data_IF_516424701126
#
_entry.id   IF_516424701126
#
_cell.length_a   1.000
_cell.length_b   1.000
_cell.length_c   1.000
_cell.angle_alpha   90.00
_cell.angle_beta   90.00
_cell.angle_gamma   90.00
#
_symmetry.space_group_name_H-M   'P 1'
#
loop_
_entity.id
_entity.type
_entity.pdbx_description
1 polymer ?
#
# COMPACT_ATOMS: atom_id res chain seq x y z
N UNK A 1 -8.73 1.01 1.58
CA UNK A 1 -9.31 0.29 2.03
C UNK A 1 -9.90 1.63 3.74
N UNK A 2 -9.51 3.05 3.79
CA UNK A 2 -9.94 3.68 4.84
C UNK A 2 -11.09 4.43 4.30
N UNK A 3 -11.26 4.33 2.83
CA UNK A 3 -12.37 5.09 2.04
C UNK A 3 -13.44 4.15 2.82
N UNK A 4 -13.92 3.34 2.42
CA UNK A 4 -15.15 2.13 2.78
C UNK A 4 -15.08 1.91 4.32
N UNK A 5 -14.58 1.88 4.85
CA UNK A 5 -14.46 1.72 6.56
C UNK A 5 -14.98 3.16 7.42
N UNK A 6 -14.40 4.59 6.28
CA UNK A 6 -14.76 5.67 6.78
C UNK A 6 -16.45 5.67 6.21
N UNK A 7 -16.79 5.09 5.10
CA UNK A 7 -18.27 5.34 4.69
C UNK A 7 -18.98 4.57 5.53
N UNK A 8 -18.60 3.16 6.49
CA UNK A 8 -19.46 2.18 6.98
C UNK A 8 -19.33 2.76 8.53
N UNK A 9 -18.66 3.55 8.80
CA UNK A 9 -18.66 4.22 10.08
C UNK A 9 -18.85 3.21 11.55
N UNK A 10 -20.10 3.21 12.22
CA UNK A 10 -20.09 2.58 13.02
C UNK A 10 -21.26 1.35 13.00
N UNK A 11 -21.42 1.48 11.79
CA UNK A 11 -22.79 0.73 11.10
C UNK A 11 -21.80 -0.54 11.22
N UNK A 12 -21.71 -1.82 12.17
CA UNK A 12 -21.32 -3.14 12.15
C UNK A 12 -21.51 -4.56 10.98
N UNK A 13 -22.71 -3.80 10.68
CA UNK A 13 -22.98 -5.18 9.36
C UNK A 13 -22.69 -5.05 8.63
N UNK A 14 -22.41 -3.26 8.01
CA UNK A 14 -20.86 -2.98 6.54
C UNK A 14 -19.92 -2.99 7.14
N UNK A 15 -19.07 -2.72 8.11
CA UNK A 15 -18.05 -3.43 8.66
C UNK A 15 -17.75 -4.75 8.35
N UNK A 16 -18.57 -5.46 8.68
CA UNK A 16 -18.47 -7.31 8.54
C UNK A 16 -18.38 -7.05 7.00
N UNK A 17 -19.51 -6.92 5.63
CA UNK A 17 -19.65 -6.98 4.46
C UNK A 17 -18.26 -6.28 3.97
N UNK A 18 -17.62 -5.42 4.16
CA UNK A 18 -16.24 -4.62 4.04
C UNK A 18 -15.30 -5.56 4.27
N UNK A 19 -14.98 -6.02 5.44
CA UNK A 19 -13.86 -7.09 6.01
C UNK A 19 -13.84 -8.05 4.90
N UNK A 20 -15.52 -8.71 4.68
CA UNK A 20 -15.54 -10.45 4.27
C UNK A 20 -15.22 -10.26 2.58
N UNK A 21 -15.09 -8.30 1.87
CA UNK A 21 -14.92 -8.16 0.86
C UNK A 21 -13.59 -8.12 0.23
N UNK A 22 -12.82 -7.63 1.55
CA UNK A 22 -11.68 -7.29 1.49
C UNK A 22 -10.76 -9.16 1.67
N UNK A 23 -11.07 -9.48 2.52
CA UNK A 23 -10.54 -11.06 2.58
C UNK A 23 -9.43 -11.07 3.36
N UNK A 24 -8.37 -12.20 2.78
CA UNK A 24 -6.96 -12.15 3.13
C UNK A 24 -6.32 -12.19 1.57
N UNK A 25 -5.68 -11.54 1.42
CA UNK A 25 -4.40 -11.57 0.06
C UNK A 25 -3.45 -12.49 0.49
N UNK A 26 -3.32 -13.49 0.72
CA UNK A 26 -2.61 -14.58 0.54
C UNK A 26 -1.66 -15.02 -0.55
N UNK A 27 -2.76 -15.35 -1.34
CA UNK A 27 -2.00 -15.77 -2.96
C UNK A 27 -2.69 -14.27 -3.90
N UNK A 28 -2.17 -14.17 -5.13
CA UNK A 28 -2.40 -13.36 -6.34
C UNK A 28 -3.86 -13.17 -6.81
N UNK A 29 -3.97 -14.25 -6.20
CA UNK A 29 -5.84 -14.53 -7.00
C UNK A 29 -6.63 -14.24 -6.20
N UNK A 30 -6.49 -14.54 -4.68
CA UNK A 30 -7.23 -13.44 -3.36
C UNK A 30 -6.84 -12.24 -3.40
N UNK A 31 -6.19 -11.59 -3.61
CA UNK A 31 -5.67 -10.16 -3.97
C UNK A 31 -6.63 -9.39 -5.41
N UNK A 32 -6.76 -10.37 -6.52
CA UNK A 32 -7.51 -9.96 -7.71
C UNK A 32 -9.06 -9.99 -7.24
N UNK A 33 -9.53 -11.47 -6.65
CA UNK A 33 -11.02 -11.12 -6.15
C UNK A 33 -11.41 -10.41 -4.90
N UNK A 34 -10.22 -9.99 -4.18
CA UNK A 34 -10.99 -9.00 -3.23
C UNK A 34 -10.88 -7.92 -3.75
N UNK A 35 -9.73 -7.70 -4.04
CA UNK A 35 -10.13 -6.14 -5.09
C UNK A 35 -11.18 -6.20 -5.72
N UNK A 36 -12.04 -6.67 -7.17
CA UNK A 36 -13.31 -6.80 -7.62
C UNK A 36 -14.25 -6.74 -6.90
N UNK A 37 -14.17 -7.41 -5.35
CA UNK A 37 -15.72 -7.25 -4.23
C UNK A 37 -14.88 -5.83 -3.62
N UNK A 38 -14.13 -5.45 -3.52
CA UNK A 38 -13.59 -3.91 -2.90
C UNK A 38 -14.39 -2.85 -3.90
N UNK A 39 -14.29 -3.19 -5.00
CA UNK A 39 -14.59 -2.14 -6.22
C UNK A 39 -16.37 -2.61 -6.24
N UNK A 40 -16.91 -3.46 -6.36
CA UNK A 40 -18.41 -3.81 -6.57
C UNK A 40 -19.22 -3.47 -5.33
N UNK A 41 -18.54 -3.00 -4.15
CA UNK A 41 -18.76 -2.77 -2.85
C UNK A 41 -18.89 -1.30 -2.72
N UNK A 42 -17.81 -0.36 -3.22
CA UNK A 42 -17.66 0.86 -3.69
C UNK A 42 -18.43 1.13 -4.23
N UNK A 43 -18.97 -0.06 -5.33
CA UNK A 43 -19.95 1.48 -6.51
C UNK A 43 -21.59 0.91 -6.20
N UNK A 44 -21.81 0.00 -4.93
CA UNK A 44 -22.99 -0.12 -4.58
C UNK A 44 -23.50 0.91 -3.77
N UNK A 45 -22.30 1.47 -2.83
CA UNK A 45 -22.20 1.97 -1.55
C UNK A 45 -22.45 3.64 -2.23
N UNK A 46 -22.07 3.94 -3.72
CA UNK A 46 -21.92 5.17 -4.12
C UNK A 46 -23.31 5.39 -4.69
N UNK A 47 -24.43 4.38 -5.04
CA UNK A 47 -25.30 4.08 -5.90
C UNK A 47 -26.63 4.18 -4.97
N UNK A 48 -26.15 4.24 -3.87
CA UNK A 48 -26.87 3.91 -2.41
C UNK A 48 -27.87 4.97 -2.21
N UNK A 49 -29.10 4.81 -1.85
CA UNK A 49 -30.08 6.32 -1.46
C UNK A 49 -30.65 5.98 0.29
N UNK A 50 -29.51 5.38 0.81
CA UNK A 50 -29.37 5.66 2.29
C UNK A 50 -29.11 6.69 2.85
N UNK A 51 -29.34 8.56 3.35
CA UNK A 51 -29.29 9.33 3.44
C UNK A 51 -27.76 9.35 4.68
N UNK A 52 -27.62 8.29 5.71
CA UNK A 52 -26.10 8.05 6.40
C UNK A 52 -25.32 7.60 5.16
N UNK A 53 -25.49 6.74 4.14
CA UNK A 53 -24.14 6.32 3.71
C UNK A 53 -23.96 7.80 2.58
N UNK A 54 -24.51 8.27 1.86
CA UNK A 54 -24.65 8.78 1.13
C UNK A 54 -24.18 10.47 1.58
N UNK A 55 -24.38 11.29 2.59
CA UNK A 55 -23.51 11.78 3.21
C UNK A 55 -21.99 11.45 3.56
N UNK A 56 -22.12 10.10 3.98
CA UNK A 56 -20.42 9.89 4.09
C UNK A 56 -19.79 9.69 2.96
N UNK A 57 -20.36 8.77 1.81
CA UNK A 57 -20.21 8.86 0.18
C UNK A 57 -19.22 10.50 -0.01
N UNK A 58 -19.82 11.33 0.47
CA UNK A 58 -19.80 12.55 -0.32
C UNK A 58 -18.21 13.15 0.89
N UNK A 59 -18.84 13.01 2.50
CA UNK A 59 -17.67 13.58 2.79
C UNK A 59 -16.11 12.74 2.41
N UNK A 60 -16.16 11.43 2.38
CA UNK A 60 -14.84 10.51 1.73
C UNK A 60 -14.67 11.25 0.06
N UNK A 61 -15.70 12.00 -0.62
CA UNK A 61 -15.51 12.36 -1.98
C UNK A 61 -15.14 10.78 -3.04
N UNK A 62 -15.71 9.67 -2.16
CA UNK A 62 -15.71 8.45 -2.99
C UNK A 62 -16.55 8.50 -4.50
N UNK A 63 -16.38 8.14 -5.65
CA UNK A 63 -17.05 8.62 -6.76
C UNK A 63 -17.42 7.30 -7.50
N UNK A 64 -17.89 6.91 -8.12
CA UNK A 64 -18.06 5.97 -8.70
C UNK A 64 -16.80 5.83 -10.24
N UNK A 65 -16.52 6.76 -10.44
CA UNK A 65 -15.24 6.63 -11.28
C UNK A 65 -13.94 5.94 -10.77
N UNK A 66 -13.63 6.19 -9.53
CA UNK A 66 -12.89 5.68 -8.57
C UNK A 66 -12.73 4.14 -8.29
N UNK A 67 -14.07 3.68 -8.34
CA UNK A 67 -14.41 1.43 -8.32
C UNK A 67 -14.33 1.31 -9.49
N UNK A 68 -14.34 2.12 -10.72
CA UNK A 68 -14.51 1.51 -11.87
C UNK A 68 -12.85 1.73 -12.47
N UNK A 69 -12.55 2.34 -12.17
CA UNK A 69 -10.40 2.20 -12.26
C UNK A 69 -10.12 0.75 -11.47
N UNK A 70 -10.72 0.83 -10.25
CA UNK A 70 -10.57 -0.46 -9.20
C UNK A 70 -10.66 -1.25 -9.81
N UNK A 71 -11.58 -1.43 -10.27
CA UNK A 71 -12.31 -3.11 -11.12
C UNK A 71 -11.62 -3.10 -12.07
N UNK A 72 -10.90 -2.02 -13.09
CA UNK A 72 -10.38 -1.99 -14.12
C UNK A 72 -9.31 -2.75 -13.86
N UNK A 73 -8.43 -2.47 -12.96
CA UNK A 73 -7.01 -2.90 -12.44
C UNK A 73 -7.29 -4.21 -11.91
N UNK A 74 -8.33 -4.10 -11.42
CA UNK A 74 -8.51 -5.70 -10.57
C UNK A 74 -8.58 -6.72 -11.93
N UNK A 75 -9.22 -6.56 -12.58
CA UNK A 75 -9.06 -7.12 -14.36
C UNK A 75 -7.85 -7.40 -14.89
N UNK A 76 -6.93 -6.18 -14.95
CA UNK A 76 -5.39 -6.01 -15.42
C UNK A 76 -5.10 -7.29 -15.10
N UNK A 77 -4.88 -7.07 -13.48
CA UNK A 77 -3.93 -8.51 -12.71
C UNK A 77 -4.82 -9.50 -12.95
N UNK A 78 -5.74 -9.85 -12.83
CA UNK A 78 -6.19 -11.47 -13.18
C UNK A 78 -5.64 -11.57 -14.74
N UNK A 79 -5.68 -10.74 -15.49
CA UNK A 79 -4.77 -11.39 -17.22
C UNK A 79 -3.57 -11.34 -16.78
N UNK A 80 -2.83 -10.27 -15.86
CA UNK A 80 -1.39 -10.74 -15.89
C UNK A 80 -1.51 -11.74 -15.40
N UNK A 81 -2.16 -12.86 -14.45
CA UNK A 81 -1.89 -14.12 -13.77
C UNK A 81 -2.01 -15.33 -14.76
N UNK A 82 -3.33 -14.84 -15.37
CA UNK A 82 -3.55 -15.89 -16.38
C UNK A 82 -2.09 -15.97 -17.24
N UNK A 83 -1.54 -15.36 -18.01
CA UNK A 83 -0.55 -14.86 -18.44
C UNK A 83 1.03 -15.85 -17.62
N UNK A 84 1.44 -15.21 -16.69
CA UNK A 84 2.04 -15.77 -15.72
C UNK A 84 1.64 -17.28 -14.69
N UNK A 85 0.78 -17.64 -15.03
CA UNK A 85 0.91 -18.68 -14.30
C UNK A 85 1.53 -20.30 -15.22
N UNK A 86 1.51 -19.92 -16.55
CA UNK A 86 2.50 -21.87 -17.24
C UNK A 86 3.25 -20.94 -16.92
N UNK A 87 4.72 -20.31 -16.70
CA UNK A 87 5.65 -19.95 -16.54
C UNK A 87 6.25 -20.38 -15.49
N UNK A 88 5.34 -20.40 -13.82
CA UNK A 88 5.42 -20.99 -12.73
C UNK A 88 5.67 -22.25 -12.65
N UNK A 89 4.95 -23.18 -13.61
CA UNK A 89 4.84 -24.83 -13.48
C UNK A 89 5.95 -25.70 -14.16
N UNK A 90 6.17 -25.08 -15.20
CA UNK A 90 7.40 -25.81 -15.98
C UNK A 90 8.55 -25.19 -16.37
N UNK A 91 9.37 -24.30 -15.29
CA UNK A 91 10.42 -24.11 -15.84
C UNK A 91 11.43 -24.51 -14.68
N UNK A 92 12.72 -25.11 -14.81
CA UNK A 92 13.95 -25.28 -14.15
C UNK A 92 14.40 -23.78 -13.95
N UNK A 93 13.82 -23.02 -13.05
CA UNK A 93 13.55 -21.29 -12.67
C UNK A 93 15.44 -21.59 -11.99
N UNK A 94 16.12 -20.82 -13.48
CA UNK A 94 17.35 -20.49 -12.81
C UNK A 94 17.49 -19.73 -12.24
N UNK A 95 18.62 -19.35 -11.11
CA UNK A 95 18.59 -18.88 -9.99
C UNK A 95 18.59 -17.13 -10.24
N UNK A 96 19.19 -16.85 -11.37
CA UNK A 96 19.76 -15.68 -12.19
C UNK A 96 17.87 -15.35 -12.19
N UNK A 97 17.16 -15.93 -12.60
CA UNK A 97 15.94 -15.73 -13.22
C UNK A 97 14.99 -14.60 -11.83
N UNK A 98 15.33 -15.88 -10.63
CA UNK A 98 14.92 -15.24 -9.96
C UNK A 98 15.24 -13.81 -9.16
N UNK A 99 16.92 -13.77 -9.69
CA UNK A 99 17.47 -12.58 -8.56
C UNK A 99 16.77 -11.57 -9.84
N UNK A 100 16.63 -11.23 -11.12
CA UNK A 100 15.93 -10.41 -11.51
C UNK A 100 14.56 -10.18 -11.22
N UNK A 101 13.48 -11.02 -11.06
CA UNK A 101 12.04 -11.33 -10.37
C UNK A 101 12.22 -10.27 -9.61
N UNK A 102 13.01 -10.72 -8.05
CA UNK A 102 13.01 -10.55 -6.86
C UNK A 102 13.69 -8.81 -7.07
N UNK A 103 14.49 -8.31 -8.26
CA UNK A 103 14.63 -6.92 -8.23
C UNK A 103 13.30 -6.08 -8.77
N UNK A 104 12.59 -7.10 -9.56
CA UNK A 104 11.76 -6.52 -10.35
C UNK A 104 10.37 -6.18 -9.32
N UNK A 105 10.64 -6.92 -8.15
CA UNK A 105 9.60 -7.13 -7.15
C UNK A 105 9.57 -5.96 -6.22
N UNK A 106 10.70 -5.89 -5.63
CA UNK A 106 11.53 -4.76 -5.07
C UNK A 106 11.15 -2.88 -6.20
N UNK A 107 11.58 -3.48 -7.12
CA UNK A 107 11.06 -1.96 -7.96
C UNK A 107 9.66 -1.41 -7.66
N UNK A 108 9.10 -2.77 -8.12
CA UNK A 108 7.15 -1.86 -8.11
C UNK A 108 6.76 -2.28 -6.74
N UNK A 109 7.47 -2.48 -5.64
CA UNK A 109 7.16 -2.16 -3.75
C UNK A 109 7.86 -0.58 -4.26
N UNK A 110 8.83 -0.51 -4.21
CA UNK A 110 8.84 0.68 -4.06
C UNK A 110 8.24 2.02 -4.64
N UNK A 111 7.69 2.34 -5.82
CA UNK A 111 7.10 2.30 -6.70
C UNK A 111 5.61 2.77 -6.13
N UNK A 112 4.93 1.50 -4.99
CA UNK A 112 3.77 1.98 -4.75
C UNK A 112 4.02 2.27 -3.10
N UNK A 113 4.77 2.44 -2.82
CA UNK A 113 5.22 3.44 -1.32
C UNK A 113 5.89 4.48 -1.44
N UNK A 114 6.10 4.97 -2.76
CA UNK A 114 6.22 6.43 -3.13
C UNK A 114 5.20 6.83 -3.67
N UNK A 115 4.15 6.00 -4.20
CA UNK A 115 2.61 6.56 -4.17
C UNK A 115 1.92 6.79 -3.14
N UNK A 116 2.11 5.71 -2.49
CA UNK A 116 1.54 6.30 -0.93
C UNK A 116 1.82 7.64 0.09
N UNK A 117 3.38 7.36 -0.18
CA UNK A 117 4.09 8.47 0.59
C UNK A 117 3.26 10.07 0.20
N UNK A 118 3.41 9.78 -1.59
CA UNK A 118 2.49 10.98 -2.10
C UNK A 118 1.57 11.11 -2.04
N UNK A 119 0.45 10.15 -2.06
CA UNK A 119 -0.97 10.51 -1.66
C UNK A 119 -1.59 11.20 -0.41
N UNK A 120 -0.09 10.54 0.43
CA UNK A 120 -0.30 11.35 1.96
C UNK A 120 0.11 12.54 2.18
N UNK A 121 1.25 12.90 1.22
CA UNK A 121 1.41 14.29 1.00
C UNK A 121 0.24 15.19 0.67
N UNK A 122 -0.91 14.37 0.01
CA UNK A 122 -1.70 15.40 -0.51
C UNK A 122 -3.02 15.38 0.29
N UNK A 123 -3.14 13.89 0.89
CA UNK A 123 -4.41 13.81 2.09
C UNK A 123 -3.91 12.87 2.94
N UNK A 124 -3.83 14.00 4.14
CA UNK A 124 -3.07 13.53 5.69
C UNK A 124 -3.88 12.72 6.58
N UNK A 125 -5.22 11.48 5.55
CA UNK A 125 -5.60 10.79 6.34
C UNK A 125 -5.26 9.21 5.28
N UNK A 126 -4.33 9.12 4.57
CA UNK A 126 -3.75 8.10 3.76
C UNK A 126 -2.65 7.59 4.63
N UNK A 127 -2.26 6.79 5.05
CA UNK A 127 -1.38 5.53 6.18
C UNK A 127 -0.34 5.38 4.74
N UNK A 128 1.02 5.65 5.69
CA UNK A 128 2.54 5.56 5.22
C UNK A 128 2.85 4.09 5.02
N UNK A 129 2.98 3.52 4.17
CA UNK A 129 4.01 2.46 3.86
C UNK A 129 4.82 2.52 4.43
N UNK A 130 4.90 2.25 5.43
CA UNK A 130 6.81 1.65 6.05
C UNK A 130 6.86 0.55 6.25
N UNK A 131 7.99 -0.39 4.90
CA UNK A 131 8.04 -1.89 5.10
C UNK A 131 8.91 -2.27 6.18
N UNK A 132 8.27 -3.08 6.98
CA UNK A 132 9.10 -3.83 7.50
C UNK A 132 10.29 -4.23 7.71
N UNK A 133 10.23 -5.36 6.49
CA UNK A 133 11.62 -6.36 5.64
C UNK A 133 12.22 -5.22 5.23
N UNK A 134 12.14 -4.33 4.20
CA UNK A 134 12.91 -3.60 3.73
C UNK A 134 13.06 -2.08 4.53
N UNK A 135 13.00 -2.00 5.30
CA UNK A 135 13.36 -0.78 6.46
C UNK A 135 15.13 -0.60 6.22
N UNK A 136 15.57 -1.36 6.44
CA UNK A 136 17.15 -1.60 5.82
C UNK A 136 17.68 -1.24 4.72
N UNK A 137 17.01 -1.99 3.42
CA UNK A 137 17.68 -1.93 1.99
C UNK A 137 17.33 -0.45 1.40
N UNK A 138 15.84 0.23 1.81
CA UNK A 138 15.67 1.24 1.65
C UNK A 138 15.47 2.63 2.71
N UNK A 139 16.37 2.04 3.72
CA UNK A 139 16.63 3.34 4.45
C UNK A 139 17.70 4.34 3.78
N UNK A 140 17.20 4.97 2.94
CA UNK A 140 18.56 6.61 2.52
C UNK A 140 19.97 6.46 3.66
N UNK A 141 20.87 6.37 2.52
CA UNK A 141 21.86 6.26 3.68
C UNK A 141 22.18 7.78 3.60
N UNK A 142 21.58 8.27 4.62
CA UNK A 142 21.84 9.93 5.06
C UNK A 142 23.15 9.42 5.84
N UNK A 143 24.02 10.33 5.29
CA UNK A 143 25.44 10.48 6.05
C UNK A 143 25.28 11.52 7.02
N UNK A 144 25.53 10.43 8.36
CA UNK A 144 25.64 11.44 9.67
C UNK A 144 26.89 11.75 8.81
N UNK A 145 27.17 12.87 9.16
CA UNK A 145 27.78 14.00 9.35
C UNK A 145 28.66 13.72 10.97
N UNK A 146 29.70 13.36 10.87
CA UNK A 146 30.44 13.08 12.51
C UNK A 146 30.54 14.21 13.29
N UNK A 147 29.66 14.47 14.58
CA UNK A 147 29.86 15.12 15.95
C UNK A 147 30.86 14.77 16.04
N UNK A 148 32.10 15.86 16.09
CA UNK A 148 33.21 15.65 16.75
C UNK A 148 33.69 17.32 16.80
N UNK A 149 33.30 17.91 17.18
CA UNK A 149 33.44 18.96 17.90
C UNK A 149 33.39 18.99 19.06
N UNK A 150 34.48 18.55 19.91
CA UNK A 150 35.16 18.34 21.05
C UNK A 150 35.81 19.38 21.32
N UNK A 151 35.62 20.27 22.31
CA UNK A 151 36.01 21.58 22.96
C UNK A 151 37.59 20.66 23.70
N UNK A 152 38.59 21.50 23.26
CA UNK A 152 39.60 21.36 24.36
C UNK A 152 39.69 22.69 24.89
N UNK A 153 39.23 22.43 26.47
CA UNK A 153 39.46 23.07 27.53
C UNK A 153 40.56 21.77 27.87
N UNK A 154 41.86 22.60 28.27
CA UNK A 154 42.97 22.29 29.00
C UNK A 154 43.20 23.19 29.98
N UNK A 155 42.72 23.19 30.93
CA UNK A 155 43.23 23.87 32.35
C UNK A 155 44.89 23.20 32.62
N UNK A 156 45.91 23.39 32.67
CA UNK A 156 47.07 22.76 33.28
C UNK A 156 47.90 23.74 34.57
N UNK A 157 47.61 23.41 35.62
CA UNK A 157 48.40 24.49 36.49
C UNK A 157 49.65 23.77 36.40
N UNK A 158 50.62 24.47 36.95
CA UNK A 158 51.40 24.77 38.09
C UNK A 158 53.05 24.20 37.44
N UNK A 159 53.93 25.27 38.32
CA UNK A 159 55.18 25.34 38.56
C UNK A 159 56.28 25.98 37.15
N UNK A 160 56.47 27.11 37.51
CA UNK A 160 57.87 27.84 37.61
C UNK A 160 58.14 29.47 37.75
#
# INVERSE_FOLDING_TARGET
>A
MVVLKTIAGHNAALQGRIKAAVGTADTPENLATGTERVAALGLELVASTDPAIVLMVRVTRATAAYFETLNTSAGELRKALEVARPRLTTAKVNQGELDVLDGLVLRILSDIIHIFAAAQELDGTIPTLAPIATRRLLASHNKRTPKNSVESVTEETSEL
#
